data_IF_482147790372
#
_entry.id   IF_482147790372
#
_cell.length_a   1.000
_cell.length_b   1.000
_cell.length_c   1.000
_cell.angle_alpha   90.00
_cell.angle_beta   90.00
_cell.angle_gamma   90.00
#
_symmetry.space_group_name_H-M   'P 1'
#
loop_
_entity.id
_entity.type
_entity.pdbx_description
1 polymer ?
#
# COMPACT_ATOMS: atom_id res chain seq x y z
N UNK A 1 -7.16 -3.77 -43.58
CA UNK A 1 -7.63 -4.21 -42.33
C UNK A 1 -6.51 -3.91 -41.42
N UNK A 2 -6.43 -3.29 -40.34
CA UNK A 2 -5.50 -3.56 -39.71
C UNK A 2 -4.79 -4.95 -39.00
N UNK A 3 -3.48 -4.83 -39.16
CA UNK A 3 -2.65 -5.90 -38.32
C UNK A 3 -3.39 -6.01 -36.84
N UNK A 4 -3.30 -7.31 -36.67
CA UNK A 4 -4.12 -7.15 -34.85
C UNK A 4 -2.73 -7.85 -34.39
N UNK A 5 -1.94 -7.18 -33.81
CA UNK A 5 -0.79 -7.24 -32.72
C UNK A 5 -0.93 -8.50 -31.54
N UNK A 6 0.19 -9.23 -31.47
CA UNK A 6 0.10 -9.80 -30.15
C UNK A 6 1.00 -8.70 -28.83
N UNK A 7 0.98 -9.45 -27.86
CA UNK A 7 1.36 -8.11 -26.61
C UNK A 7 3.45 -8.81 -26.77
N UNK A 8 4.03 -10.04 -27.44
CA UNK A 8 5.20 -9.90 -27.67
C UNK A 8 5.41 -9.25 -28.91
N UNK A 9 4.74 -9.13 -30.01
CA UNK A 9 5.22 -8.38 -31.38
C UNK A 9 5.06 -6.96 -30.83
N UNK A 10 3.85 -5.66 -29.90
CA UNK A 10 3.67 -4.90 -29.17
C UNK A 10 5.04 -4.64 -28.44
N UNK A 11 5.47 -5.39 -27.21
CA UNK A 11 6.89 -4.97 -26.74
C UNK A 11 7.85 -5.09 -27.55
N UNK A 12 8.13 -5.91 -28.74
CA UNK A 12 9.27 -5.88 -29.69
C UNK A 12 9.22 -4.56 -30.06
N UNK A 13 7.98 -3.99 -30.50
CA UNK A 13 7.85 -2.36 -31.27
C UNK A 13 8.13 -1.55 -30.67
N UNK A 14 7.90 -1.57 -29.41
CA UNK A 14 8.42 -0.93 -28.26
C UNK A 14 9.92 -0.66 -27.59
N UNK A 15 10.38 -1.89 -28.06
CA UNK A 15 11.94 -2.40 -27.44
C UNK A 15 12.97 -2.06 -28.30
N UNK A 16 12.39 -2.08 -29.95
CA UNK A 16 13.19 -1.75 -30.98
C UNK A 16 13.54 -0.02 -31.23
N UNK A 17 12.51 0.89 -30.61
CA UNK A 17 12.34 2.54 -30.11
C UNK A 17 13.04 2.44 -29.09
N UNK A 18 13.26 1.75 -28.04
CA UNK A 18 13.77 2.09 -26.69
C UNK A 18 15.35 2.33 -27.41
N UNK A 19 15.59 3.69 -26.06
CA UNK A 19 17.44 3.90 -26.12
C UNK A 19 17.95 2.80 -24.76
N UNK A 20 17.55 2.89 -23.98
CA UNK A 20 17.58 1.72 -22.55
C UNK A 20 16.46 0.75 -21.94
N UNK A 21 17.61 -0.69 -21.70
CA UNK A 21 16.11 -1.67 -20.71
C UNK A 21 15.48 -1.10 -19.74
N UNK A 22 14.31 -1.87 -20.01
CA UNK A 22 12.89 -1.24 -19.53
C UNK A 22 12.48 -2.38 -18.86
N UNK A 23 11.62 -2.12 -17.72
CA UNK A 23 10.77 -2.71 -16.90
C UNK A 23 9.11 -3.24 -17.68
N UNK A 24 9.05 -4.67 -17.29
CA UNK A 24 7.67 -4.66 -18.27
C UNK A 24 6.87 -3.57 -17.61
N UNK A 25 6.76 -3.23 -16.89
CA UNK A 25 5.48 -2.18 -16.07
C UNK A 25 5.81 -0.76 -17.41
N UNK A 26 7.39 -0.35 -17.87
CA UNK A 26 8.02 0.68 -18.37
C UNK A 26 7.07 0.03 -19.86
N UNK A 27 7.30 -0.91 -19.97
CA UNK A 27 7.04 -1.61 -21.61
C UNK A 27 5.36 -1.30 -21.86
N UNK A 28 5.04 -2.07 -20.90
CA UNK A 28 3.54 -1.54 -21.10
C UNK A 28 2.60 0.09 -21.14
N UNK A 29 3.42 0.63 -20.37
CA UNK A 29 3.49 2.39 -20.26
C UNK A 29 3.46 2.94 -21.74
N UNK A 30 4.19 2.34 -22.54
CA UNK A 30 4.91 2.94 -23.65
C UNK A 30 4.13 2.49 -24.74
N UNK A 31 3.58 1.16 -24.86
CA UNK A 31 2.89 0.97 -25.17
C UNK A 31 1.72 1.24 -25.22
N UNK A 32 0.94 1.96 -23.95
CA UNK A 32 -0.16 2.37 -24.25
C UNK A 32 0.09 3.64 -24.18
N UNK A 33 1.16 4.59 -24.36
CA UNK A 33 1.45 6.16 -24.71
C UNK A 33 1.75 5.92 -26.12
N UNK A 34 2.16 5.23 -26.63
CA UNK A 34 1.96 4.93 -28.57
C UNK A 34 0.67 4.46 -28.81
N UNK A 35 -0.26 3.99 -28.15
CA UNK A 35 -1.52 3.69 -28.38
C UNK A 35 -1.60 2.36 -29.48
N UNK A 36 -0.49 1.74 -28.76
CA UNK A 36 -0.27 0.28 -29.66
C UNK A 36 -1.01 -0.85 -29.24
N UNK A 37 -1.88 -0.67 -27.64
CA UNK A 37 -2.78 -1.07 -27.16
C UNK A 37 -3.74 -1.59 -27.82
N UNK A 38 -4.31 -0.85 -28.50
CA UNK A 38 -5.73 -0.82 -29.36
C UNK A 38 -5.42 -1.22 -30.94
N UNK A 39 -4.24 -1.99 -30.77
CA UNK A 39 -3.76 -2.62 -31.79
C UNK A 39 -3.75 -4.32 -31.75
N UNK A 40 -3.91 -4.28 -29.99
CA UNK A 40 -3.78 -6.01 -29.34
C UNK A 40 -5.15 -6.75 -29.56
N UNK A 41 -4.95 -7.90 -30.14
CA UNK A 41 -5.68 -8.68 -30.64
C UNK A 41 -6.91 -9.00 -29.04
N UNK A 42 -6.31 -8.85 -28.19
CA UNK A 42 -7.18 -9.52 -26.79
C UNK A 42 -6.41 -8.44 -25.83
N UNK A 43 -7.49 -6.96 -25.11
CA UNK A 43 -7.03 -7.06 -23.66
C UNK A 43 -7.25 -7.68 -22.54
N UNK A 44 -6.50 -8.42 -21.91
CA UNK A 44 -7.22 -9.16 -20.44
C UNK A 44 -7.68 -8.25 -19.38
N UNK A 45 -7.87 -8.87 -18.40
CA UNK A 45 -8.31 -8.17 -17.34
C UNK A 45 -7.01 -7.24 -16.33
N UNK A 46 -5.98 -7.84 -16.49
CA UNK A 46 -4.89 -7.57 -16.18
C UNK A 46 -3.36 -7.26 -17.08
N UNK A 47 -3.50 -6.71 -17.99
CA UNK A 47 -2.35 -6.46 -19.50
C UNK A 47 -1.28 -6.34 -18.80
N UNK A 48 -1.09 -5.67 -17.72
CA UNK A 48 0.72 -5.46 -17.79
C UNK A 48 0.89 -6.88 -17.32
N UNK A 49 0.36 -7.66 -15.95
CA UNK A 49 0.84 -9.09 -15.72
C UNK A 49 0.55 -9.77 -16.56
N UNK A 50 0.15 -9.87 -17.64
CA UNK A 50 -0.10 -10.30 -19.15
C UNK A 50 1.48 -10.31 -19.93
N UNK A 51 1.39 -8.91 -20.13
CA UNK A 51 2.89 -8.21 -20.58
C UNK A 51 3.84 -9.65 -19.89
N UNK A 52 3.85 -8.92 -18.63
CA UNK A 52 5.22 -9.89 -17.42
C UNK A 52 5.32 -11.33 -18.38
N UNK A 53 4.16 -12.23 -17.62
CA UNK A 53 4.11 -13.40 -17.94
C UNK A 53 4.79 -14.18 -19.00
N UNK A 54 4.34 -13.23 -20.33
CA UNK A 54 4.84 -13.31 -21.76
C UNK A 54 6.32 -13.01 -21.90
N UNK A 55 6.91 -11.79 -21.34
CA UNK A 55 8.30 -11.81 -21.07
C UNK A 55 8.78 -12.80 -21.02
N UNK A 56 8.22 -13.25 -19.88
CA UNK A 56 9.33 -14.50 -19.20
C UNK A 56 9.16 -16.18 -19.67
N UNK A 57 8.22 -16.28 -20.21
CA UNK A 57 7.87 -17.19 -21.11
C UNK A 57 8.89 -17.38 -22.66
N UNK A 58 8.80 -15.62 -23.17
CA UNK A 58 9.81 -15.75 -24.19
C UNK A 58 11.16 -16.00 -23.39
N UNK A 59 11.40 -15.40 -22.32
CA UNK A 59 13.13 -15.55 -22.05
C UNK A 59 13.44 -17.31 -21.62
N UNK A 60 12.33 -17.97 -21.19
CA UNK A 60 12.34 -19.47 -20.67
C UNK A 60 12.62 -20.37 -22.55
N UNK A 61 12.60 -19.62 -23.50
CA UNK A 61 12.65 -20.21 -24.96
C UNK A 61 14.14 -20.12 -24.90
N UNK A 62 14.89 -19.72 -23.78
CA UNK A 62 16.57 -20.01 -24.52
C UNK A 62 17.21 -19.54 -25.68
N UNK A 63 17.71 -20.32 -26.70
CA UNK A 63 17.80 -19.98 -27.78
C UNK A 63 16.95 -19.25 -28.85
N UNK A 64 15.47 -19.66 -28.68
CA UNK A 64 14.89 -18.82 -29.73
C UNK A 64 14.29 -17.57 -28.98
N UNK A 65 14.61 -17.13 -27.32
CA UNK A 65 14.35 -15.94 -27.10
C UNK A 65 14.69 -14.64 -27.91
N UNK A 66 13.30 -13.67 -27.55
CA UNK A 66 13.38 -12.33 -28.49
C UNK A 66 14.53 -11.40 -27.29
N UNK A 67 13.96 -11.94 -26.33
CA UNK A 67 14.37 -10.93 -25.07
C UNK A 67 15.59 -11.52 -24.30
N UNK A 68 16.11 -10.65 -23.33
CA UNK A 68 16.88 -11.14 -22.61
C UNK A 68 17.09 -9.77 -21.20
N UNK A 69 17.11 -10.40 -19.78
CA UNK A 69 17.25 -9.58 -18.63
C UNK A 69 18.60 -9.60 -18.85
N UNK A 70 18.60 -7.94 -18.18
CA UNK A 70 20.12 -7.41 -18.41
C UNK A 70 19.96 -6.96 -16.78
N UNK A 71 19.07 -6.30 -16.07
CA UNK A 71 19.30 -6.21 -14.43
C UNK A 71 18.12 -7.08 -13.76
N UNK A 72 18.44 -6.96 -12.58
CA UNK A 72 18.08 -8.48 -11.69
C UNK A 72 17.09 -7.42 -10.52
N UNK A 73 17.33 -6.08 -9.96
CA UNK A 73 16.58 -5.47 -9.46
C UNK A 73 16.46 -3.70 -10.05
N UNK A 74 15.53 -3.85 -10.27
CA UNK A 74 14.36 -4.23 -11.20
C UNK A 74 14.64 -5.62 -12.33
N UNK A 75 14.23 -6.34 -12.11
CA UNK A 75 14.36 -6.38 -13.85
C UNK A 75 14.19 -5.74 -14.97
N UNK A 76 14.79 -5.33 -15.60
CA UNK A 76 14.96 -5.32 -17.04
C UNK A 76 15.17 -5.51 -18.15
N UNK A 77 14.22 -5.80 -19.05
CA UNK A 77 15.00 -6.39 -20.24
C UNK A 77 14.94 -5.71 -21.52
N UNK A 78 15.42 -6.38 -22.26
CA UNK A 78 16.42 -5.78 -23.52
C UNK A 78 16.00 -6.94 -24.86
N UNK A 79 16.19 -6.65 -26.28
CA UNK A 79 16.30 -7.00 -27.16
C UNK A 79 17.99 -7.99 -27.20
N UNK A 80 17.15 -9.31 -27.16
CA UNK A 80 18.69 -10.00 -27.74
C UNK A 80 19.38 -9.99 -29.10
N UNK A 81 18.92 -9.04 -30.34
CA UNK A 81 19.60 -9.05 -31.41
C UNK A 81 20.21 -7.62 -31.05
N UNK A 82 19.87 -6.51 -30.05
CA UNK A 82 20.63 -5.32 -29.25
C UNK A 82 21.53 -5.85 -28.79
N UNK A 83 22.00 -6.70 -27.73
CA UNK A 83 22.91 -6.50 -26.71
C UNK A 83 23.94 -6.07 -27.49
N UNK A 84 24.77 -6.20 -27.79
CA UNK A 84 26.07 -5.45 -28.50
C UNK A 84 25.95 -3.57 -28.37
N UNK A 85 24.46 -3.27 -28.21
CA UNK A 85 24.36 -1.97 -27.80
C UNK A 85 25.00 -1.53 -26.20
N UNK A 86 24.90 -2.61 -25.26
CA UNK A 86 25.07 -2.29 -23.74
C UNK A 86 26.51 -2.30 -23.52
N UNK A 87 27.00 -3.04 -23.90
CA UNK A 87 28.95 -2.50 -24.31
C UNK A 87 29.34 -1.90 -23.83
N UNK A 88 28.81 -0.07 -24.51
CA UNK A 88 29.58 0.88 -23.36
C UNK A 88 28.88 1.81 -22.77
N UNK A 89 27.81 0.77 -22.24
CA UNK A 89 27.32 1.19 -20.88
C UNK A 89 27.52 0.26 -19.77
N UNK A 90 28.52 0.72 -18.60
CA UNK A 90 28.31 -0.20 -17.28
C UNK A 90 27.23 -0.01 -16.87
N UNK A 91 26.72 -1.38 -16.12
CA UNK A 91 24.99 -1.64 -15.63
C UNK A 91 24.67 -0.69 -14.08
N UNK A 92 26.14 -0.22 -13.90
CA UNK A 92 25.75 0.48 -12.61
C UNK A 92 25.58 2.05 -12.70
N UNK A 93 25.51 2.60 -14.33
CA UNK A 93 25.03 4.08 -14.35
C UNK A 93 23.72 4.15 -15.11
N UNK A 94 22.93 3.18 -15.18
CA UNK A 94 21.57 2.69 -15.88
C UNK A 94 20.06 2.97 -14.19
N UNK A 95 20.97 3.52 -13.65
CA UNK A 95 20.25 3.49 -12.79
C UNK A 95 19.77 4.57 -12.00
N UNK A 96 21.27 5.68 -12.37
CA UNK A 96 20.89 7.00 -12.36
C UNK A 96 19.73 8.28 -13.34
N UNK A 97 19.52 7.89 -14.45
CA UNK A 97 19.39 8.49 -15.49
C UNK A 97 17.43 7.45 -15.26
N UNK A 98 16.70 7.54 -14.34
CA UNK A 98 15.60 7.66 -14.39
C UNK A 98 15.14 8.78 -14.21
N UNK A 99 14.67 9.39 -15.51
CA UNK A 99 13.91 10.19 -16.13
C UNK A 99 12.71 10.67 -14.59
N UNK A 100 12.73 11.54 -13.70
CA UNK A 100 11.86 11.82 -12.62
C UNK A 100 10.80 12.11 -14.08
N UNK A 101 9.64 11.24 -14.29
CA UNK A 101 8.74 11.38 -14.83
C UNK A 101 8.54 12.41 -14.06
N UNK A 102 8.36 13.71 -13.70
CA UNK A 102 7.56 14.48 -12.50
C UNK A 102 6.30 13.45 -12.14
N UNK A 103 5.85 13.43 -11.40
CA UNK A 103 4.25 13.00 -11.46
C UNK A 103 3.25 13.58 -11.62
N UNK A 104 2.87 13.03 -12.77
CA UNK A 104 1.32 13.29 -13.35
C UNK A 104 0.78 14.03 -12.24
N UNK A 105 0.34 15.39 -11.87
CA UNK A 105 -0.24 16.34 -10.71
C UNK A 105 -1.31 14.95 -10.45
N UNK A 106 -1.06 14.17 -8.86
CA UNK A 106 -1.83 13.14 -8.82
C UNK A 106 -3.30 14.14 -8.58
N UNK A 107 -4.05 13.23 -8.61
CA UNK A 107 -5.60 13.99 -8.80
C UNK A 107 -5.77 14.26 -6.90
N UNK A 108 -5.20 13.60 -6.55
CA UNK A 108 -5.44 13.35 -4.93
C UNK A 108 -3.94 13.04 -4.53
N UNK A 109 -4.29 13.40 -2.91
CA UNK A 109 -3.28 13.48 -2.09
C UNK A 109 -3.28 11.43 -1.24
N UNK A 110 -2.37 11.37 -0.41
CA UNK A 110 -2.64 10.13 0.34
C UNK A 110 -3.48 10.02 1.64
N UNK A 111 -4.13 11.74 2.13
CA UNK A 111 -5.18 12.24 3.05
C UNK A 111 -6.45 11.64 2.26
N UNK A 112 -6.58 12.54 1.18
CA UNK A 112 -7.77 11.89 0.20
C UNK A 112 -8.39 10.45 0.67
N UNK A 113 -7.47 9.33 0.51
CA UNK A 113 -7.78 7.94 0.84
C UNK A 113 -8.26 7.62 2.27
N UNK A 114 -7.82 8.70 3.23
CA UNK A 114 -8.79 7.98 4.52
C UNK A 114 -9.72 7.88 5.13
N UNK A 115 -11.17 8.30 4.25
CA UNK A 115 -12.49 8.22 4.69
C UNK A 115 -12.41 6.36 3.58
N UNK A 116 -11.67 6.09 2.83
CA UNK A 116 -11.89 4.86 1.84
C UNK A 116 -11.55 3.93 2.53
N UNK A 117 -10.32 4.19 3.62
CA UNK A 117 -9.53 3.54 4.81
C UNK A 117 -10.01 3.31 5.74
N UNK A 118 -10.84 4.12 6.19
CA UNK A 118 -12.00 4.27 7.57
C UNK A 118 -12.77 3.29 7.57
N UNK A 119 -13.76 3.52 6.02
CA UNK A 119 -14.82 2.37 5.69
C UNK A 119 -14.28 0.63 5.66
N UNK A 120 -13.56 0.81 5.19
CA UNK A 120 -12.56 -0.47 5.07
C UNK A 120 -12.59 -1.30 6.40
N UNK A 121 -11.84 -0.45 7.23
CA UNK A 121 -11.35 -0.86 8.91
C UNK A 121 -12.58 -1.09 9.37
N UNK A 122 -14.03 -0.64 9.23
CA UNK A 122 -15.01 -0.92 9.70
C UNK A 122 -16.24 -1.80 8.96
N UNK A 123 -15.83 -2.29 7.92
CA UNK A 123 -16.87 -3.30 7.27
C UNK A 123 -15.92 -4.82 7.39
N UNK A 124 -14.25 -4.38 7.48
CA UNK A 124 -13.79 -6.39 6.77
C UNK A 124 -13.64 -6.64 8.22
N UNK A 125 -12.57 -7.74 7.96
CA UNK A 125 -12.40 -8.61 9.23
C UNK A 125 -11.59 -8.17 10.75
N UNK A 126 -10.96 -6.72 10.20
CA UNK A 126 -10.75 -5.50 11.35
C UNK A 126 -11.97 -5.61 12.17
N UNK A 127 -13.13 -4.75 11.99
CA UNK A 127 -14.30 -4.76 12.86
C UNK A 127 -13.89 -3.27 13.71
N UNK A 128 -13.00 -2.85 13.31
CA UNK A 128 -12.30 -1.57 13.59
C UNK A 128 -12.80 0.09 13.66
N UNK A 129 -12.64 0.88 15.00
CA UNK A 129 -12.73 2.05 14.85
C UNK A 129 -11.84 2.91 14.55
N UNK A 130 -11.21 3.60 13.21
CA UNK A 130 -10.40 4.55 13.03
C UNK A 130 -10.44 5.95 13.70
N UNK A 131 -9.04 6.70 13.52
CA UNK A 131 -8.85 8.04 13.83
C UNK A 131 -8.02 8.43 12.76
N UNK A 132 -7.68 9.32 12.11
CA UNK A 132 -6.54 10.15 11.41
C UNK A 132 -5.80 11.17 12.59
N UNK A 133 -4.80 10.72 12.21
CA UNK A 133 -3.69 11.35 13.04
C UNK A 133 -3.29 12.85 12.36
N UNK A 134 -2.92 13.76 12.95
CA UNK A 134 -2.66 14.64 11.67
C UNK A 134 -1.44 15.26 12.19
N UNK A 135 -0.48 15.34 11.23
CA UNK A 135 0.76 15.76 11.64
C UNK A 135 0.90 17.04 11.97
N UNK A 136 -0.01 18.42 11.62
CA UNK A 136 -0.25 19.34 12.18
C UNK A 136 -0.57 19.40 13.65
N UNK A 137 -1.54 18.83 14.00
CA UNK A 137 -1.01 18.80 15.74
C UNK A 137 0.12 18.53 16.61
N UNK A 138 1.01 17.89 15.86
CA UNK A 138 2.36 17.34 16.76
C UNK A 138 2.91 18.82 17.15
N UNK A 139 3.47 18.59 18.43
CA UNK A 139 4.37 19.66 19.18
C UNK A 139 5.41 19.84 18.77
N UNK A 140 6.25 19.26 17.75
CA UNK A 140 7.86 19.45 16.90
C UNK A 140 7.60 19.69 15.34
N UNK A 141 7.04 20.55 15.42
CA UNK A 141 6.85 20.52 13.63
C UNK A 141 8.15 21.60 12.77
N UNK A 142 9.04 21.14 13.50
CA UNK A 142 10.23 21.26 12.13
C UNK A 142 10.38 20.44 10.44
N UNK A 143 10.43 21.29 9.84
CA UNK A 143 10.02 20.83 8.41
C UNK A 143 11.36 19.94 8.03
N UNK A 144 10.57 18.78 8.19
CA UNK A 144 11.74 17.41 7.35
C UNK A 144 11.35 16.63 8.30
N UNK A 145 11.53 16.38 9.54
CA UNK A 145 11.19 15.37 10.40
C UNK A 145 10.15 14.50 10.74
N UNK A 146 9.08 15.57 10.56
CA UNK A 146 7.86 14.96 10.87
C UNK A 146 7.05 13.70 9.97
N UNK A 147 8.03 13.14 9.18
CA UNK A 147 7.45 12.14 8.32
C UNK A 147 7.71 10.85 9.47
N UNK A 148 8.49 11.11 10.33
CA UNK A 148 8.76 9.72 11.12
C UNK A 148 8.01 9.32 12.97
N UNK A 149 7.34 10.37 12.78
CA UNK A 149 7.08 10.50 14.11
C UNK A 149 5.33 10.20 14.67
N UNK A 150 4.75 9.84 13.73
CA UNK A 150 3.68 9.22 14.15
C UNK A 150 3.46 8.38 12.67
N UNK A 151 1.82 7.68 12.74
CA UNK A 151 0.89 7.21 11.53
C UNK A 151 0.39 7.83 11.16
N UNK A 152 -0.42 7.87 9.85
CA UNK A 152 -1.66 8.26 9.54
C UNK A 152 -2.86 8.03 9.68
N UNK A 153 -2.97 6.95 9.90
CA UNK A 153 -4.24 6.40 11.04
C UNK A 153 -4.14 5.36 11.85
N UNK A 154 -4.58 5.66 12.87
CA UNK A 154 -5.04 4.57 14.29
C UNK A 154 -5.91 3.89 13.94
N UNK A 155 -6.59 2.37 14.86
CA UNK A 155 -7.47 2.01 14.96
C UNK A 155 -7.64 0.81 15.91
N UNK A 156 -8.84 0.87 16.97
CA UNK A 156 -8.78 -0.24 17.64
C UNK A 156 -10.18 -0.90 17.42
N UNK A 157 -9.98 -2.07 17.52
CA UNK A 157 -11.02 -3.66 17.10
C UNK A 157 -11.50 -3.80 19.17
N UNK A 158 -12.21 -3.50 19.29
CA UNK A 158 -12.77 -3.52 20.34
C UNK A 158 -13.73 -5.69 20.36
N UNK A 159 -13.64 -6.59 21.52
CA UNK A 159 -14.47 -7.82 21.32
C UNK A 159 -15.95 -7.32 21.58
N UNK A 160 -16.49 -6.39 22.02
CA UNK A 160 -17.62 -5.73 22.16
C UNK A 160 -18.75 -6.74 20.82
N UNK A 161 -19.82 -7.26 21.07
CA UNK A 161 -20.89 -7.55 20.14
C UNK A 161 -20.23 -8.93 19.54
N UNK A 162 -18.81 -9.33 19.34
CA UNK A 162 -18.80 -10.91 18.96
C UNK A 162 -18.66 -11.63 20.40
N UNK A 163 -18.66 -10.92 21.66
CA UNK A 163 -19.17 -11.79 22.80
C UNK A 163 -20.36 -11.46 23.31
N UNK A 164 -20.57 -12.29 24.89
CA UNK A 164 -22.02 -12.11 25.60
C UNK A 164 -21.23 -10.94 26.42
N UNK A 165 -21.64 -10.34 27.36
CA UNK A 165 -21.50 -9.51 28.54
C UNK A 165 -20.61 -10.35 29.60
N UNK A 166 -21.11 -11.72 29.69
CA UNK A 166 -20.64 -12.92 31.15
C UNK A 166 -19.48 -13.12 30.20
N UNK A 167 -19.29 -13.24 29.33
CA UNK A 167 -17.66 -13.46 28.48
C UNK A 167 -17.08 -12.52 28.53
N UNK A 168 -17.13 -11.28 28.32
CA UNK A 168 -16.53 -10.05 28.57
C UNK A 168 -16.11 -9.89 29.79
N UNK A 169 -16.84 -9.79 30.51
CA UNK A 169 -16.58 -9.37 32.10
C UNK A 169 -15.43 -10.82 32.70
N UNK A 170 -15.44 -12.25 32.55
CA UNK A 170 -14.27 -13.42 32.37
C UNK A 170 -13.10 -12.84 31.85
N UNK A 171 -13.09 -12.47 30.81
CA UNK A 171 -12.09 -11.99 30.04
C UNK A 171 -11.35 -11.18 30.85
N UNK A 172 -11.81 -9.90 31.41
CA UNK A 172 -11.46 -8.84 32.17
C UNK A 172 -11.10 -9.32 33.02
N UNK A 173 -11.83 -10.54 34.18
CA UNK A 173 -11.60 -10.77 35.01
C UNK A 173 -9.96 -11.72 35.35
N UNK A 174 -9.87 -12.21 34.23
CA UNK A 174 -8.49 -12.90 34.05
C UNK A 174 -7.54 -12.24 33.29
N UNK A 175 -7.35 -10.90 33.33
CA UNK A 175 -6.60 -10.14 32.40
C UNK A 175 -6.00 -10.68 31.46
N UNK A 176 -7.23 -11.08 30.32
CA UNK A 176 -6.73 -11.79 28.86
C UNK A 176 -8.19 -10.64 28.17
N UNK A 177 -8.70 -9.08 28.00
CA UNK A 177 -9.28 -8.66 27.25
C UNK A 177 -8.73 -8.79 25.79
N UNK A 178 -9.65 -9.04 24.67
CA UNK A 178 -9.15 -9.32 23.13
C UNK A 178 -9.04 -7.66 23.01
N UNK A 179 -8.58 -6.91 22.98
CA UNK A 179 -8.40 -5.74 21.95
C UNK A 179 -6.90 -5.86 21.19
N UNK A 180 -7.48 -5.33 19.76
CA UNK A 180 -6.24 -5.18 19.16
C UNK A 180 -6.50 -3.77 18.62
N UNK A 181 -4.99 -2.94 18.71
CA UNK A 181 -4.69 -1.69 18.26
C UNK A 181 -4.09 -2.08 16.98
N UNK A 182 -4.37 -0.80 15.92
CA UNK A 182 -3.31 -1.58 14.48
C UNK A 182 -3.57 0.49 14.26
N UNK A 183 -1.90 0.17 13.27
CA UNK A 183 -1.73 1.42 12.85
C UNK A 183 -1.41 1.35 11.31
N UNK A 184 -1.40 2.25 10.63
CA UNK A 184 -1.56 2.80 9.00
C UNK A 184 -0.82 3.71 8.70
N UNK A 185 0.19 3.53 7.55
CA UNK A 185 1.00 4.24 6.67
C UNK A 185 0.44 3.85 4.74
N UNK A 186 -0.34 5.16 4.80
CA UNK A 186 -0.93 5.50 3.73
C UNK A 186 -0.03 5.60 2.12
N UNK A 187 0.31 4.69 1.39
CA UNK A 187 0.91 5.42 0.04
C UNK A 187 0.29 5.47 -1.25
N UNK A 188 0.09 6.55 -1.94
CA UNK A 188 -0.76 6.35 -3.16
C UNK A 188 0.10 4.75 -3.98
N UNK A 189 1.30 4.95 -4.28
CA UNK A 189 1.71 3.70 -5.28
C UNK A 189 2.80 3.28 -4.85
N UNK A 190 3.53 1.99 -4.40
CA UNK A 190 4.81 2.04 -4.48
C UNK A 190 5.77 1.40 -5.31
N UNK A 191 6.85 1.63 -5.61
CA UNK A 191 7.86 1.01 -6.94
C UNK A 191 9.11 0.77 -6.06
N UNK A 192 10.15 0.01 -6.86
CA UNK A 192 11.67 0.36 -6.52
C UNK A 192 12.00 1.49 -6.12
N UNK A 193 11.88 2.55 -6.94
CA UNK A 193 12.59 3.43 -5.52
C UNK A 193 12.11 4.20 -4.58
N UNK A 194 11.08 3.59 -3.93
CA UNK A 194 10.13 4.28 -2.89
C UNK A 194 10.30 3.29 -2.02
N UNK A 195 9.75 2.32 -2.51
CA UNK A 195 9.42 0.95 -1.31
C UNK A 195 10.16 0.97 -0.25
N UNK A 196 11.61 1.15 0.27
CA UNK A 196 12.58 1.00 1.05
C UNK A 196 12.37 1.69 1.97
N UNK A 197 12.18 3.32 1.56
CA UNK A 197 11.99 4.05 2.55
C UNK A 197 10.50 4.43 3.28
N UNK A 198 8.98 3.75 2.21
CA UNK A 198 7.58 3.65 2.82
C UNK A 198 7.91 2.51 3.56
N UNK A 199 8.50 1.62 3.55
CA UNK A 199 8.11 0.41 4.27
C UNK A 199 8.92 0.26 5.88
N UNK A 200 10.26 1.34 5.63
CA UNK A 200 10.71 1.66 6.89
C UNK A 200 9.96 2.86 7.62
N UNK A 201 9.38 3.83 6.82
CA UNK A 201 8.66 4.74 7.84
C UNK A 201 7.44 4.28 8.35
N UNK A 202 6.78 2.84 7.48
CA UNK A 202 5.36 2.17 8.16
C UNK A 202 6.17 1.68 9.58
N UNK A 203 7.42 0.89 9.35
CA UNK A 203 8.25 0.30 10.48
C UNK A 203 8.17 1.35 11.58
N UNK A 204 8.66 2.15 11.60
CA UNK A 204 9.03 3.71 12.57
C UNK A 204 7.97 3.98 12.93
N UNK A 205 7.00 4.11 12.68
CA UNK A 205 5.70 4.38 13.01
C UNK A 205 4.39 3.73 13.47
N UNK A 206 4.90 2.52 13.08
CA UNK A 206 3.46 1.68 13.43
C UNK A 206 3.77 0.20 14.14
N UNK A 207 5.64 -0.11 14.59
CA UNK A 207 5.69 -1.20 15.74
C UNK A 207 5.39 -1.08 16.51
N UNK A 208 4.48 -0.28 17.07
CA UNK A 208 3.88 0.04 18.43
C UNK A 208 2.76 -0.85 18.76
N UNK A 209 2.18 -1.37 17.48
CA UNK A 209 0.12 -1.31 17.65
C UNK A 209 0.93 -3.31 17.62
N UNK A 210 -0.49 -3.77 17.78
CA UNK A 210 -0.83 -4.81 17.74
C UNK A 210 -0.85 -5.59 16.15
N UNK A 211 -0.69 -4.57 15.26
CA UNK A 211 -0.50 -5.06 13.78
C UNK A 211 -0.49 -3.16 13.19
N UNK A 212 0.67 -3.29 12.06
CA UNK A 212 1.19 -2.10 11.70
C UNK A 212 1.27 -2.26 9.79
N UNK A 213 0.30 -1.67 9.31
CA UNK A 213 -0.03 -1.83 7.99
C UNK A 213 0.65 -0.61 7.00
N UNK A 214 1.58 -0.97 5.76
CA UNK A 214 1.45 -0.12 4.83
C UNK A 214 0.62 -0.60 3.80
N UNK A 215 -0.33 1.02 3.66
CA UNK A 215 -1.59 0.57 2.48
C UNK A 215 -1.05 0.75 1.16
N UNK A 216 -1.64 0.77 0.09
CA UNK A 216 -1.50 1.01 -0.97
C UNK A 216 -2.84 0.96 -1.63
N UNK A 217 -2.94 1.81 -2.68
CA UNK A 217 -3.69 2.46 -3.55
C UNK A 217 -3.71 1.75 -5.20
N UNK A 218 -2.57 2.42 -5.59
CA UNK A 218 -2.33 1.90 -6.83
C UNK A 218 -1.56 0.22 -6.85
N UNK A 219 -1.89 -0.70 -8.17
CA UNK A 219 -1.43 -1.88 -8.04
C UNK A 219 0.78 -2.14 -8.11
N UNK A 220 0.38 -2.94 -6.77
CA UNK A 220 1.87 -3.54 -7.09
C UNK A 220 2.24 -4.26 -7.60
N UNK A 221 3.63 -3.92 -8.10
CA UNK A 221 4.63 -5.04 -9.26
C UNK A 221 4.81 -6.05 -8.12
N UNK A 222 4.45 -7.07 -8.91
CA UNK A 222 4.71 -8.78 -8.03
C UNK A 222 6.21 -9.09 -7.81
N UNK A 223 7.36 -8.19 -8.31
CA UNK A 223 8.55 -7.86 -7.80
C UNK A 223 9.07 -7.15 -6.79
N UNK A 224 8.53 -5.84 -6.56
CA UNK A 224 7.98 -5.08 -5.10
C UNK A 224 7.70 -6.08 -4.04
N UNK A 225 6.51 -6.94 -4.04
CA UNK A 225 5.77 -7.33 -3.32
C UNK A 225 6.39 -8.71 -2.82
N UNK A 226 7.65 -9.27 -3.82
CA UNK A 226 8.24 -10.07 -3.40
C UNK A 226 9.22 -9.56 -2.37
N UNK A 227 9.71 -8.44 -2.66
CA UNK A 227 10.91 -7.82 -1.32
C UNK A 227 9.95 -7.54 -0.07
N UNK A 228 8.33 -6.51 -0.69
CA UNK A 228 7.79 -6.74 0.67
C UNK A 228 7.68 -7.94 1.53
N UNK A 229 7.61 -9.21 1.25
CA UNK A 229 7.26 -10.38 2.02
C UNK A 229 8.79 -10.74 2.91
N UNK A 230 9.41 -10.59 2.10
CA UNK A 230 11.05 -10.74 2.53
C UNK A 230 11.07 -9.62 3.84
N UNK A 231 10.95 -8.32 3.84
CA UNK A 231 10.93 -7.16 5.18
C UNK A 231 9.77 -7.50 5.92
N UNK A 232 8.62 -8.04 5.48
CA UNK A 232 7.89 -8.47 6.20
C UNK A 232 8.38 -9.77 7.29
N UNK A 233 8.75 -10.46 7.03
CA UNK A 233 9.38 -11.43 7.76
C UNK A 233 10.37 -11.30 8.87
N UNK A 234 10.94 -10.03 8.18
CA UNK A 234 12.17 -9.86 9.11
C UNK A 234 11.93 -8.32 10.12
N UNK A 235 10.60 -7.47 9.87
CA UNK A 235 10.70 -6.25 10.77
C UNK A 235 8.45 -6.32 10.56
N UNK A 236 7.97 -7.45 10.16
CA UNK A 236 6.72 -7.66 10.68
C UNK A 236 5.82 -6.53 10.26
N UNK A 237 5.45 -5.68 9.16
CA UNK A 237 5.17 -4.55 8.76
C UNK A 237 3.88 -5.31 7.35
N UNK A 238 2.57 -5.30 7.82
CA UNK A 238 1.56 -6.24 6.36
C UNK A 238 1.50 -4.78 5.52
N UNK A 239 0.74 -5.75 4.62
CA UNK A 239 0.62 -4.75 3.24
C UNK A 239 -0.96 -4.75 2.98
N UNK A 240 -1.49 -3.70 2.81
CA UNK A 240 -2.94 -4.31 2.34
C UNK A 240 -3.22 -3.19 1.01
N UNK A 241 -3.87 -3.69 0.29
CA UNK A 241 -4.11 -3.46 -1.30
C UNK A 241 -5.73 -2.69 -1.08
N UNK A 242 -5.34 -0.99 -0.89
CA UNK A 242 -7.17 -0.49 -1.27
C UNK A 242 -7.28 -0.26 -2.37
N UNK A 243 -8.88 -0.23 -2.58
CA UNK A 243 -9.76 -0.39 -3.89
C UNK A 243 -10.70 0.51 -3.45
N UNK A 244 -11.16 1.18 -4.61
CA UNK A 244 -12.47 2.69 -4.47
C UNK A 244 -13.61 1.43 -4.49
N UNK A 245 -13.78 0.26 -4.39
CA UNK A 245 -14.72 -0.88 -4.34
C UNK A 245 -14.01 -1.57 -3.11
N UNK A 246 -14.50 -1.54 -1.95
CA UNK A 246 -14.08 -1.82 -0.17
C UNK A 246 -14.15 -3.51 -0.82
N UNK A 247 -15.11 -3.84 -0.89
CA UNK A 247 -14.91 -5.23 -1.43
C UNK A 247 -14.07 -5.96 -1.84
N UNK A 248 -13.01 -5.48 -3.19
CA UNK A 248 -12.25 -5.46 -3.65
C UNK A 248 -11.07 -5.62 -3.16
N UNK A 249 -10.90 -4.98 -2.07
CA UNK A 249 -9.42 -4.05 -0.97
C UNK A 249 -9.24 -5.62 -0.36
N UNK A 250 -7.97 -6.11 -0.26
CA UNK A 250 -7.40 -7.27 0.14
C UNK A 250 -6.39 -6.92 1.04
N UNK A 251 -6.40 -7.75 2.51
CA UNK A 251 -4.72 -7.82 2.91
C UNK A 251 -3.82 -8.81 2.08
N UNK A 252 -3.07 -7.79 1.48
CA UNK A 252 -1.86 -9.21 0.71
C UNK A 252 -0.76 -9.56 1.11
N UNK A 253 -0.16 -9.36 2.37
CA UNK A 253 0.87 -9.32 3.40
C UNK A 253 -0.16 -9.53 4.73
N UNK A 254 -0.05 -10.47 5.69
CA UNK A 254 -0.22 -10.26 7.10
C UNK A 254 0.74 -10.22 7.70
N UNK A 255 0.29 -8.65 9.28
CA UNK A 255 1.38 -7.90 9.73
C UNK A 255 1.55 -9.09 10.67
N UNK A 256 2.99 -9.13 11.20
CA UNK A 256 3.16 -10.09 12.28
C UNK A 256 2.52 -8.99 13.73
N UNK A 257 2.18 -10.10 14.64
CA UNK A 257 1.63 -9.56 15.73
C UNK A 257 2.91 -9.74 17.03
N UNK A 258 3.63 -8.81 17.71
CA UNK A 258 4.51 -8.18 18.68
C UNK A 258 3.98 -9.28 19.96
N UNK A 259 4.83 -9.62 20.30
CA UNK A 259 4.61 -9.95 21.89
C UNK A 259 3.96 -9.15 23.23
N UNK A 260 3.96 -8.27 22.82
CA UNK A 260 3.98 -7.28 23.83
C UNK A 260 4.15 -5.59 23.08
N UNK A 261 2.91 -4.57 23.40
CA UNK A 261 2.79 -3.23 22.77
C UNK A 261 4.12 -2.71 22.88
N UNK A 262 4.80 -1.94 22.59
CA UNK A 262 5.80 -0.81 22.75
C UNK A 262 5.02 0.19 23.48
N UNK A 263 4.78 0.31 24.66
CA UNK A 263 4.78 1.30 25.80
C UNK A 263 5.29 2.82 25.49
N UNK A 264 6.63 2.56 25.16
CA UNK A 264 7.59 3.75 25.00
C UNK A 264 7.02 4.42 23.96
N UNK A 265 6.57 3.95 22.98
CA UNK A 265 6.26 4.57 21.47
C UNK A 265 5.00 5.25 21.91
N UNK A 266 4.46 4.23 22.49
CA UNK A 266 2.32 4.85 22.71
C UNK A 266 2.48 6.54 23.54
N UNK A 267 3.30 6.25 24.41
CA UNK A 267 3.96 7.47 25.57
C UNK A 267 3.73 8.73 25.14
N UNK A 268 5.36 8.41 23.86
CA UNK A 268 5.84 9.48 23.35
C UNK A 268 4.83 10.00 22.07
N UNK A 269 4.18 9.09 21.35
CA UNK A 269 2.86 9.73 20.79
C UNK A 269 2.08 10.35 21.44
N UNK A 270 1.46 9.96 22.44
CA UNK A 270 0.37 10.54 23.82
C UNK A 270 0.69 12.13 23.80
N UNK A 271 1.92 12.00 24.01
CA UNK A 271 2.67 13.82 24.41
C UNK A 271 2.78 14.42 23.42
N UNK A 272 2.93 13.76 22.35
CA UNK A 272 3.29 14.76 21.22
C UNK A 272 2.37 14.78 19.85
N UNK A 273 1.48 14.30 19.94
CA UNK A 273 0.07 14.69 19.01
C UNK A 273 -0.92 14.44 19.91
N UNK A 274 -2.00 15.08 19.51
CA UNK A 274 -3.26 15.36 20.59
C UNK A 274 -4.30 14.56 20.33
N UNK A 275 -4.43 14.52 18.85
CA UNK A 275 -5.19 13.08 17.72
C UNK A 275 -4.93 12.14 18.61
N UNK A 276 -3.64 11.45 18.76
CA UNK A 276 -3.11 10.03 19.16
C UNK A 276 -3.66 10.07 20.86
N UNK A 277 -3.74 11.62 21.52
CA UNK A 277 -3.69 11.03 22.55
C UNK A 277 -5.32 11.27 23.09
N UNK A 278 -6.23 11.85 21.82
CA UNK A 278 -7.42 11.58 22.14
C UNK A 278 -8.04 10.15 21.75
N UNK A 279 -7.50 9.48 20.56
CA UNK A 279 -7.73 8.26 20.46
C UNK A 279 -7.83 7.56 21.70
N UNK A 280 -6.51 7.80 22.49
CA UNK A 280 -6.27 6.44 23.78
C UNK A 280 -7.25 6.93 24.64
N UNK A 281 -7.75 8.18 24.98
CA UNK A 281 -8.67 8.93 26.05
C UNK A 281 -9.58 7.83 25.52
N UNK A 282 -10.10 8.13 24.29
CA UNK A 282 -11.71 7.46 24.07
C UNK A 282 -11.69 5.78 24.03
N UNK A 283 -10.70 5.47 24.29
CA UNK A 283 -10.38 3.79 24.35
C UNK A 283 -10.90 3.99 25.50
N UNK A 284 -10.19 4.72 26.41
CA UNK A 284 -9.95 4.24 27.49
C UNK A 284 -11.78 4.47 28.72
N UNK A 285 -11.83 5.49 27.96
CA UNK A 285 -13.46 5.89 28.12
C UNK A 285 -14.35 4.56 27.52
N UNK A 286 -13.94 4.33 26.64
CA UNK A 286 -15.16 2.91 26.39
C UNK A 286 -15.22 1.58 27.20
N UNK A 287 -13.50 1.59 27.45
CA UNK A 287 -13.45 0.53 27.88
C UNK A 287 -14.22 0.75 29.68
N UNK A 288 -13.73 2.22 30.51
CA UNK A 288 -14.28 1.89 31.78
C UNK A 288 -15.88 2.23 31.48
N UNK A 289 -16.70 2.14 30.54
CA UNK A 289 -18.20 2.30 30.74
C UNK A 289 -18.53 0.90 30.35
N UNK A 290 -17.86 0.20 30.80
CA UNK A 290 -18.02 -1.21 30.87
C UNK A 290 -19.46 -1.55 29.90
N UNK A 291 -19.73 -2.92 28.85
CA UNK A 291 -20.48 -3.45 28.15
C UNK A 291 -21.93 -3.18 28.01
N UNK A 292 -22.20 -2.14 29.39
CA UNK A 292 -23.63 -1.98 29.16
C UNK A 292 -23.85 -0.18 28.86
N UNK A 293 -22.75 0.59 28.54
CA UNK A 293 -23.41 1.52 28.45
C UNK A 293 -22.62 2.32 27.23
N UNK A 294 -22.18 1.08 25.98
CA UNK A 294 -21.50 1.77 25.01
C UNK A 294 -21.79 2.73 24.09
N UNK A 295 -23.61 2.59 23.87
CA UNK A 295 -24.21 3.18 23.39
C UNK A 295 -24.15 4.68 23.09
N UNK A 296 -23.62 5.40 24.36
CA UNK A 296 -23.67 6.39 25.28
C UNK A 296 -22.47 7.80 25.13
N UNK A 297 -21.61 6.97 24.37
CA UNK A 297 -20.78 7.92 24.98
C UNK A 297 -19.77 8.74 23.50
N UNK A 298 -19.96 9.77 23.27
CA UNK A 298 -19.23 10.36 21.71
C UNK A 298 -18.11 10.49 22.34
N UNK A 299 -17.67 9.36 21.20
CA UNK A 299 -16.29 9.44 20.76
C UNK A 299 -15.77 10.20 19.26
N UNK A 300 -14.75 10.15 19.38
CA UNK A 300 -14.04 11.34 18.36
C UNK A 300 -13.05 10.48 17.31
N UNK A 301 -13.58 9.32 16.67
CA UNK A 301 -13.58 8.30 15.96
C UNK A 301 -13.94 9.11 14.65
N UNK A 302 -13.31 8.75 13.45
CA UNK A 302 -13.09 9.05 12.13
C UNK A 302 -14.88 8.72 11.99
N UNK A 303 -15.71 9.36 10.98
CA UNK A 303 -16.71 8.78 10.73
C UNK A 303 -16.81 8.13 9.71
N UNK A 304 -17.56 6.77 9.76
CA UNK A 304 -17.52 6.14 8.66
C UNK A 304 -18.94 6.59 7.30
N UNK A 305 -18.45 6.89 6.03
CA UNK A 305 -19.45 6.91 4.93
C UNK A 305 -20.08 6.32 4.74
N UNK A 306 -21.58 6.04 4.51
CA UNK A 306 -22.29 5.07 3.80
C UNK A 306 -21.98 4.90 2.26
N UNK A 307 -22.45 4.19 1.79
CA UNK A 307 -22.26 3.51 0.61
C UNK A 307 -22.25 5.11 -0.84
N UNK A 308 -23.17 5.99 -0.18
CA UNK A 308 -23.91 6.83 -1.37
C UNK A 308 -22.59 8.36 -0.90
N UNK A 309 -22.48 8.00 0.75
CA UNK A 309 -21.24 9.16 0.60
C UNK A 309 -20.02 9.20 0.42
N UNK A 310 -19.72 7.87 0.72
CA UNK A 310 -18.76 7.86 -0.11
C UNK A 310 -18.52 7.59 -1.49
N UNK A 311 -19.25 6.98 -2.35
CA UNK A 311 -18.87 7.24 -3.77
C UNK A 311 -19.34 8.48 -4.44
N UNK A 312 -19.99 9.38 -3.32
CA UNK A 312 -19.82 10.87 -3.97
C UNK A 312 -18.66 11.37 -3.64
N UNK A 313 -17.96 11.05 -2.53
CA UNK A 313 -15.91 11.60 -1.88
C UNK A 313 -15.28 11.34 -3.21
N UNK A 314 -15.24 9.58 -3.37
CA UNK A 314 -14.20 9.35 -4.65
C UNK A 314 -14.26 9.40 -5.91
N UNK A 315 -15.73 10.60 -6.30
CA UNK A 315 -15.86 11.12 -7.66
C UNK A 315 -15.78 12.29 -7.14
N UNK A 316 -16.01 13.42 -6.12
CA UNK A 316 -15.33 14.99 -6.19
C UNK A 316 -13.45 14.89 -5.87
N UNK A 317 -13.25 14.08 -5.25
CA UNK A 317 -11.40 13.60 -5.12
C UNK A 317 -11.62 12.93 -6.79
N UNK A 318 -11.70 12.69 -7.81
CA UNK A 318 -11.07 11.96 -8.38
C UNK A 318 -10.15 10.30 -8.76
N UNK A 319 -10.72 10.50 -7.35
CA UNK A 319 -10.10 8.77 -6.93
C UNK A 319 -10.93 7.86 -7.78
N UNK A 320 -10.54 6.64 -7.86
CA UNK A 320 -10.93 5.71 -9.43
C UNK A 320 -10.77 3.87 -8.90
#
# INVERSE_FOLDING_TARGET
MAEKLTYLQAAQEVMTKAEKPLTFTQIWNEITRQSIDKKLQNLGKTPSQTLAAILYGNIKKGEKSIFVIVSKQPNTFWLKSRIAELDNKKPEQLIQESSTQKPTKEKFTERDLHPLLVKFLYESEFNAYAKTIYHEKSTKSVSGKNKWDHPDIVAVSFPFGSYKNETLELLQNIDRPDYRLYSFELKIALNFSNLKECYFQAVSNSSWANEGYLVVYEEVDSEVLSVLRRLNASFGIGLIKLESDIASSQILIQAREPEALDVETIDVLVRNNSDFKDFINDINRKIKAHYKNIGEINLSFDKVLDDDELEKYLKEKHIK
#
